data_IF_814891169115
#
_entry.id   IF_814891169115
#
_cell.length_a   1.000
_cell.length_b   1.000
_cell.length_c   1.000
_cell.angle_alpha   90.00
_cell.angle_beta   90.00
_cell.angle_gamma   90.00
#
_symmetry.space_group_name_H-M   'P 1'
#
loop_
_entity.id
_entity.type
_entity.pdbx_description
1 polymer ?
#
# COMPACT_ATOMS: atom_id res chain seq x y z
N UNK A 1 -19.78 3.99 -11.46
CA UNK A 1 -19.98 2.82 -11.84
C UNK A 1 -19.22 1.75 -10.65
N UNK A 2 -19.48 0.48 -10.60
CA UNK A 2 -18.05 -0.26 -9.60
C UNK A 2 -17.63 -1.00 -10.34
N UNK A 3 -16.17 -0.73 -9.59
CA UNK A 3 -14.93 -1.66 -10.12
C UNK A 3 -15.12 -2.53 -10.43
N UNK A 4 -15.95 -3.40 -9.61
CA UNK A 4 -16.18 -4.99 -9.62
C UNK A 4 -16.95 -5.35 -11.67
N UNK A 5 -17.30 -3.60 -12.01
CA UNK A 5 -17.64 -4.59 -13.68
C UNK A 5 -16.48 -4.20 -14.71
N UNK A 6 -15.76 -3.11 -14.25
CA UNK A 6 -14.97 -2.34 -15.32
C UNK A 6 -13.85 -3.17 -15.34
N UNK A 7 -13.12 -3.25 -17.13
CA UNK A 7 -12.14 -3.51 -17.67
C UNK A 7 -10.78 -3.33 -17.28
N UNK A 8 -10.57 -2.22 -17.08
CA UNK A 8 -9.64 -1.26 -17.09
C UNK A 8 -9.74 -0.15 -16.02
N UNK A 9 -8.65 0.85 -15.85
CA UNK A 9 -8.86 1.72 -14.81
C UNK A 9 -9.65 2.79 -15.39
N UNK A 10 -10.62 3.91 -14.83
CA UNK A 10 -11.18 4.52 -16.16
C UNK A 10 -10.17 5.70 -16.14
N UNK A 11 -10.33 6.20 -17.07
CA UNK A 11 -9.73 7.45 -17.45
C UNK A 11 -9.28 8.87 -16.54
N UNK A 12 -10.61 9.27 -16.24
CA UNK A 12 -9.82 10.19 -14.97
C UNK A 12 -9.00 9.74 -14.16
N UNK A 13 -9.15 8.65 -13.47
CA UNK A 13 -7.97 7.77 -12.39
C UNK A 13 -6.78 8.46 -12.92
N UNK A 14 -6.70 7.69 -14.30
CA UNK A 14 -5.19 7.63 -14.85
C UNK A 14 -4.68 9.09 -14.98
N UNK A 15 -5.73 10.20 -15.71
CA UNK A 15 -5.29 11.83 -15.46
C UNK A 15 -5.19 12.56 -13.98
N UNK A 16 -5.19 11.78 -12.93
CA UNK A 16 -5.18 12.22 -12.15
C UNK A 16 -3.70 11.93 -11.61
N UNK A 17 -3.19 10.26 -11.48
CA UNK A 17 -1.87 10.08 -11.33
C UNK A 17 -0.95 10.59 -12.01
N UNK A 18 -1.71 11.46 -13.48
CA UNK A 18 -0.72 12.26 -14.12
C UNK A 18 -0.25 13.29 -13.75
N UNK A 19 -1.17 14.13 -13.29
CA UNK A 19 -1.90 15.33 -12.69
C UNK A 19 -0.78 15.26 -11.48
N UNK A 20 -0.72 14.53 -10.62
CA UNK A 20 -0.02 14.48 -8.99
C UNK A 20 1.43 13.95 -9.56
N UNK A 21 1.71 12.92 -10.35
CA UNK A 21 3.14 12.80 -10.46
C UNK A 21 3.61 14.06 -11.36
N UNK A 22 3.51 15.35 -11.64
CA UNK A 22 4.16 16.23 -11.95
C UNK A 22 5.72 16.91 -11.12
N UNK A 23 6.35 16.01 -11.39
CA UNK A 23 7.56 16.87 -10.43
C UNK A 23 7.74 18.56 -10.40
N UNK A 24 7.32 19.40 -11.35
CA UNK A 24 7.20 20.45 -11.21
C UNK A 24 6.66 21.48 -10.12
N UNK A 25 5.64 20.53 -9.43
CA UNK A 25 5.44 21.06 -8.01
C UNK A 25 5.87 20.74 -6.93
N UNK A 26 6.09 21.06 -5.72
CA UNK A 26 7.11 21.30 -4.47
C UNK A 26 6.40 20.86 -3.45
N UNK A 27 5.41 20.49 -3.38
CA UNK A 27 4.30 19.77 -2.15
C UNK A 27 4.66 18.34 -2.11
N UNK A 28 5.57 18.15 -0.91
CA UNK A 28 5.66 16.47 -1.07
C UNK A 28 4.52 15.51 -0.38
N UNK A 29 4.38 14.81 -0.62
CA UNK A 29 3.01 13.41 -0.85
C UNK A 29 2.14 13.98 -2.12
N UNK A 30 2.19 14.36 -3.27
CA UNK A 30 1.34 14.47 -4.26
C UNK A 30 0.67 12.86 -4.44
N UNK A 31 1.40 11.98 -4.72
CA UNK A 31 0.42 10.68 -4.96
C UNK A 31 -0.80 10.21 -4.12
N UNK A 32 -0.92 10.92 -2.84
CA UNK A 32 -1.40 10.81 -1.88
C UNK A 32 -3.21 10.69 -2.07
N UNK A 33 -3.26 11.86 -2.86
CA UNK A 33 -4.58 12.52 -3.28
C UNK A 33 -4.99 11.73 -4.09
N UNK A 34 -4.35 10.93 -5.62
CA UNK A 34 -3.98 9.77 -6.73
C UNK A 34 -4.62 8.41 -6.02
N UNK A 35 -4.08 8.54 -4.75
CA UNK A 35 -4.19 6.99 -4.33
C UNK A 35 -5.44 6.69 -3.33
N UNK A 36 -5.64 8.29 -2.85
CA UNK A 36 -7.04 8.28 -1.83
C UNK A 36 -8.26 8.17 -2.88
N UNK A 37 -8.14 8.87 -4.08
CA UNK A 37 -9.18 7.92 -5.09
C UNK A 37 -9.01 7.20 -5.80
N UNK A 38 -7.88 6.23 -5.82
CA UNK A 38 -8.12 4.59 -6.39
C UNK A 38 -8.85 4.19 -5.41
N UNK A 39 -8.09 3.81 -4.11
CA UNK A 39 -9.30 3.05 -3.01
C UNK A 39 -10.22 3.67 -3.04
N UNK A 40 -11.02 5.06 -3.24
CA UNK A 40 -12.25 5.02 -2.86
C UNK A 40 -13.17 4.75 -4.38
N UNK A 41 -12.50 4.64 -5.18
CA UNK A 41 -12.78 3.75 -6.53
C UNK A 41 -13.05 2.21 -6.43
N UNK A 42 -12.07 1.60 -5.51
CA UNK A 42 -11.97 0.37 -5.70
C UNK A 42 -13.49 -0.08 -4.29
N UNK A 43 -13.38 0.75 -3.42
CA UNK A 43 -14.13 0.09 -2.35
C UNK A 43 -15.36 1.24 -1.94
N UNK A 44 -15.97 2.35 -3.19
CA UNK A 44 -16.24 3.60 -2.28
C UNK A 44 -18.07 3.02 -2.63
N UNK A 45 -18.53 2.11 -3.56
CA UNK A 45 -19.86 2.01 -3.76
C UNK A 45 -20.89 1.40 -3.24
N UNK A 46 -20.30 0.57 -1.82
CA UNK A 46 -21.49 0.24 -0.71
C UNK A 46 -21.36 0.58 0.28
N UNK A 47 -20.69 1.41 0.55
CA UNK A 47 -20.50 2.43 1.90
C UNK A 47 -20.16 0.57 3.47
N UNK A 48 -19.62 -0.05 2.44
CA UNK A 48 -19.44 -1.46 3.37
C UNK A 48 -17.71 -1.92 3.81
N UNK A 49 -17.28 -0.34 3.26
CA UNK A 49 -16.06 -0.20 3.47
C UNK A 49 -15.40 1.35 3.99
N UNK A 50 -14.81 1.90 4.49
CA UNK A 50 -14.51 3.25 4.87
C UNK A 50 -12.69 3.39 4.51
N UNK A 51 -12.19 4.17 3.64
CA UNK A 51 -10.51 4.40 4.27
C UNK A 51 -10.06 5.60 4.96
N UNK A 52 -9.06 5.53 5.82
CA UNK A 52 -8.75 6.72 6.55
C UNK A 52 -7.54 6.57 6.43
N UNK A 53 -6.80 8.03 6.15
CA UNK A 53 -5.26 8.14 6.52
C UNK A 53 -5.06 8.17 8.12
N UNK A 54 -3.90 7.27 8.07
CA UNK A 54 -3.05 7.46 9.07
C UNK A 54 -1.83 7.83 9.36
N UNK A 55 -1.25 8.31 10.59
CA UNK A 55 0.24 8.71 10.85
C UNK A 55 0.87 7.77 11.23
N UNK A 56 2.58 7.49 11.20
CA UNK A 56 2.88 6.17 11.96
C UNK A 56 2.93 6.33 13.49
N UNK A 57 2.68 5.77 14.19
CA UNK A 57 2.69 6.51 15.28
C UNK A 57 4.16 6.14 15.80
N UNK A 58 4.58 7.36 16.09
CA UNK A 58 5.92 7.67 16.40
C UNK A 58 6.61 6.92 17.61
N UNK A 59 6.90 5.57 18.13
CA UNK A 59 7.12 5.28 19.20
C UNK A 59 8.10 5.62 19.99
N UNK A 60 9.33 6.46 18.87
CA UNK A 60 10.31 6.40 20.09
C UNK A 60 10.89 8.52 19.15
N UNK A 61 10.71 9.22 20.54
CA UNK A 61 11.26 10.60 20.27
C UNK A 61 12.05 10.89 19.76
N UNK A 62 12.44 10.44 18.61
CA UNK A 62 14.07 10.75 17.49
C UNK A 62 13.18 11.54 16.52
N UNK A 63 13.30 12.87 16.95
CA UNK A 63 12.64 14.03 15.91
C UNK A 63 14.36 14.16 14.77
N UNK A 64 14.38 12.64 14.06
CA UNK A 64 15.08 13.27 12.52
C UNK A 64 14.28 12.61 11.86
N UNK A 65 14.17 13.33 10.68
CA UNK A 65 13.55 13.43 9.22
C UNK A 65 12.55 13.34 9.52
N UNK A 66 11.58 14.57 9.11
CA UNK A 66 10.10 14.08 8.76
C UNK A 66 9.26 13.65 7.60
N UNK A 67 10.24 12.21 7.72
CA UNK A 67 9.70 11.14 6.69
C UNK A 67 8.14 11.08 6.55
N UNK A 68 6.95 11.96 6.51
CA UNK A 68 5.70 11.57 6.67
C UNK A 68 5.44 10.56 5.64
N UNK A 69 5.11 9.38 6.22
CA UNK A 69 4.23 8.03 5.65
C UNK A 69 3.17 8.93 5.99
N UNK A 70 1.97 8.24 5.03
CA UNK A 70 0.78 8.44 5.00
C UNK A 70 0.46 6.84 4.36
N UNK A 71 0.13 6.51 5.36
CA UNK A 71 -0.89 4.77 5.11
C UNK A 71 -2.66 5.54 5.18
N UNK A 72 -2.94 4.66 3.53
CA UNK A 72 -4.34 4.38 3.79
C UNK A 72 -4.79 3.38 4.45
N UNK A 73 -5.74 3.15 4.81
CA UNK A 73 -5.92 1.81 5.54
C UNK A 73 -7.95 2.09 5.29
N UNK A 74 -8.27 0.52 4.67
CA UNK A 74 -9.54 0.21 4.29
C UNK A 74 -9.99 -0.33 5.55
N UNK A 75 -11.04 0.06 6.29
CA UNK A 75 -11.98 -0.62 7.39
C UNK A 75 -12.88 -0.86 7.11
N UNK A 76 -13.20 -2.08 7.25
CA UNK A 76 -14.80 -2.71 7.28
C UNK A 76 -16.11 -2.17 8.18
N UNK A 77 -17.25 -1.96 7.69
CA UNK A 77 -17.89 -1.25 8.20
C UNK A 77 -18.45 -1.82 9.89
N UNK A 78 -17.55 -2.42 10.91
CA UNK A 78 -16.97 -3.01 12.40
C UNK A 78 -16.10 -1.96 12.51
N UNK A 79 -15.53 -1.01 11.64
CA UNK A 79 -13.87 -0.52 11.91
C UNK A 79 -12.99 -1.77 12.10
N UNK A 80 -13.16 -2.49 11.83
CA UNK A 80 -11.97 -3.64 11.07
C UNK A 80 -11.14 -3.47 10.30
N UNK A 81 -9.60 -3.93 10.31
CA UNK A 81 -8.92 -3.40 9.33
C UNK A 81 -8.51 -4.42 8.37
N UNK A 82 -9.00 -4.50 6.99
CA UNK A 82 -8.64 -5.38 5.82
C UNK A 82 -7.82 -5.05 4.45
N UNK A 83 -8.07 -3.79 4.96
CA UNK A 83 -6.47 -3.41 3.94
C UNK A 83 -5.12 -2.54 4.25
N UNK A 84 -4.41 -2.44 4.06
CA UNK A 84 -3.40 -1.07 4.34
C UNK A 84 -2.67 -0.86 3.21
N UNK A 85 -2.60 0.41 3.12
CA UNK A 85 -1.50 1.03 1.62
C UNK A 85 -0.45 1.95 2.74
N UNK A 86 0.92 1.76 1.56
CA UNK A 86 1.82 2.42 2.12
C UNK A 86 2.63 3.21 0.92
N UNK A 87 2.64 4.67 1.42
CA UNK A 87 2.63 5.31 -0.27
C UNK A 87 4.00 6.34 -0.32
N UNK A 88 4.93 5.70 -1.10
CA UNK A 88 6.17 6.96 -1.19
C UNK A 88 6.15 6.92 -2.68
N UNK A 89 7.27 8.17 -2.32
CA UNK A 89 7.88 8.60 -3.87
C UNK A 89 8.93 7.38 -4.36
N UNK A 90 8.66 7.75 -6.11
CA UNK A 90 9.16 6.77 -6.93
C UNK A 90 10.88 6.74 -7.16
N UNK A 91 11.52 7.86 -6.25
CA UNK A 91 12.59 8.07 -6.28
C UNK A 91 13.67 6.96 -5.45
N UNK A 92 12.52 6.74 -4.30
CA UNK A 92 12.94 5.18 -2.85
C UNK A 92 13.55 4.19 -4.01
N UNK A 93 12.71 3.75 -5.20
CA UNK A 93 13.33 2.71 -5.98
C UNK A 93 14.96 2.95 -6.47
N UNK A 94 15.50 3.91 -5.97
CA UNK A 94 16.92 4.26 -6.72
C UNK A 94 17.75 3.79 -5.52
N UNK A 95 16.86 3.40 -4.30
CA UNK A 95 18.08 3.67 -2.97
C UNK A 95 17.47 2.26 -2.63
N UNK A 96 18.30 1.21 -2.27
CA UNK A 96 18.66 0.03 -1.46
C UNK A 96 18.10 0.05 -0.11
N UNK A 97 18.25 1.18 0.89
CA UNK A 97 18.03 1.50 2.10
C UNK A 97 16.79 1.93 1.92
N UNK A 98 16.42 2.55 1.00
CA UNK A 98 15.07 3.27 1.25
C UNK A 98 13.96 2.12 0.69
N UNK A 99 14.15 0.54 -0.41
CA UNK A 99 13.67 -0.16 -0.42
C UNK A 99 13.33 -0.48 0.44
N UNK A 100 14.80 -0.91 1.73
CA UNK A 100 14.31 -2.08 2.80
C UNK A 100 13.27 -1.06 3.85
N UNK A 101 13.77 0.14 4.27
CA UNK A 101 12.74 1.27 4.67
C UNK A 101 11.11 0.77 4.50
N UNK A 102 10.99 0.84 3.36
CA UNK A 102 9.30 0.55 2.76
C UNK A 102 8.95 -0.50 2.68
N UNK A 103 9.69 -1.52 3.16
CA UNK A 103 9.27 -2.86 3.18
C UNK A 103 9.24 -2.99 4.74
N UNK A 104 10.17 -2.46 5.82
CA UNK A 104 10.22 -2.94 7.19
C UNK A 104 8.66 -1.57 7.70
N UNK A 105 8.84 -0.51 7.27
CA UNK A 105 7.46 0.30 7.52
C UNK A 105 6.13 -0.37 7.87
N UNK A 106 5.84 -0.77 6.47
CA UNK A 106 4.67 -1.86 6.21
C UNK A 106 4.66 -3.11 7.18
N UNK A 107 5.75 -3.82 7.38
CA UNK A 107 5.83 -4.94 8.43
C UNK A 107 5.71 -4.24 9.66
N UNK A 108 5.97 -3.12 10.33
CA UNK A 108 5.49 -2.68 11.27
C UNK A 108 3.84 -2.09 11.63
N UNK A 109 3.34 -2.06 10.22
CA UNK A 109 1.85 -1.68 10.58
C UNK A 109 1.51 -3.17 10.54
N UNK A 110 1.69 -4.15 9.91
CA UNK A 110 0.90 -5.54 10.23
C UNK A 110 1.21 -6.22 11.68
N UNK A 111 2.64 -5.79 12.20
CA UNK A 111 2.21 -5.95 13.69
C UNK A 111 1.33 -5.25 14.36
N UNK A 112 0.47 -4.22 14.26
CA UNK A 112 -0.22 -3.18 15.00
C UNK A 112 -1.56 -3.62 14.57
N UNK A 113 -1.86 -4.06 13.13
CA UNK A 113 -2.77 -4.53 12.31
C UNK A 113 -3.63 -5.84 12.57
N UNK A 114 -2.01 -6.87 12.06
CA UNK A 114 -2.80 -8.18 12.09
C UNK A 114 -4.13 -9.04 12.93
N UNK A 115 -3.36 -8.58 14.12
CA UNK A 115 -4.53 -8.73 15.62
C UNK A 115 -5.72 -8.53 15.03
N UNK A 116 -6.35 -7.39 14.24
CA UNK A 116 -7.78 -6.65 14.46
C UNK A 116 -8.33 -6.97 13.34
N UNK A 117 -7.59 -7.91 11.95
CA UNK A 117 -8.08 -7.96 10.85
C UNK A 117 -9.02 -9.02 11.11
N UNK A 118 -10.28 -9.08 10.72
CA UNK A 118 -11.83 -9.94 10.80
C UNK A 118 -11.57 -11.08 9.77
N UNK A 119 -10.67 -10.62 8.84
CA UNK A 119 -10.63 -12.04 7.56
C UNK A 119 -9.43 -12.80 7.92
N UNK A 120 -9.49 -13.74 7.30
CA UNK A 120 -8.37 -14.96 7.32
C UNK A 120 -7.07 -14.14 6.71
N UNK A 121 -7.11 -12.92 6.00
CA UNK A 121 -6.37 -12.54 5.10
C UNK A 121 -5.94 -10.65 5.50
N UNK A 122 -4.78 -10.18 5.62
CA UNK A 122 -5.12 -8.57 5.96
C UNK A 122 -3.79 -8.27 4.45
N UNK A 123 -4.64 -7.62 3.60
CA UNK A 123 -4.08 -7.30 2.54
C UNK A 123 -3.07 -6.15 2.47
N UNK A 124 -2.03 -5.51 1.84
CA UNK A 124 -0.82 -4.68 2.43
C UNK A 124 -0.08 -4.43 1.01
N UNK A 125 -0.10 -2.97 0.55
CA UNK A 125 0.36 -2.45 -0.55
C UNK A 125 1.26 -1.67 -0.22
N UNK A 126 2.53 -1.49 -0.82
CA UNK A 126 3.66 -0.57 -0.93
C UNK A 126 3.86 -0.38 -1.93
N UNK A 127 3.58 1.14 -2.19
CA UNK A 127 3.62 1.62 -3.25
C UNK A 127 5.02 2.70 -3.24
N UNK A 128 5.78 2.82 -4.55
CA UNK A 128 7.13 3.70 -4.97
C UNK A 128 6.46 4.38 -6.22
N UNK A 129 6.05 5.71 -6.00
CA UNK A 129 5.58 5.93 -7.07
C UNK A 129 4.14 5.73 -7.28
N UNK A 130 4.34 4.43 -9.05
CA UNK A 130 3.43 4.03 -9.52
C UNK A 130 3.70 1.95 -9.02
N UNK A 131 4.67 1.97 -8.80
CA UNK A 131 5.05 0.56 -8.62
C UNK A 131 4.98 0.12 -6.97
N UNK A 132 4.23 -0.81 -7.12
CA UNK A 132 3.75 -1.58 -5.94
C UNK A 132 4.32 -3.19 -5.67
N UNK A 133 4.52 -3.06 -4.67
CA UNK A 133 4.60 -4.89 -3.92
C UNK A 133 3.51 -5.02 -3.23
N UNK A 134 3.11 -6.42 -3.34
CA UNK A 134 2.03 -6.64 -2.98
C UNK A 134 2.24 -7.34 -1.57
N UNK A 135 1.64 -7.63 -0.43
CA UNK A 135 1.36 -8.36 0.99
C UNK A 135 0.47 -8.97 0.96
N UNK A 136 0.46 -9.75 1.89
CA UNK A 136 -0.29 -10.95 2.44
C UNK A 136 -0.11 -11.26 4.32
N UNK A 137 -0.41 -10.53 5.01
CA UNK A 137 -0.27 -11.11 6.17
C UNK A 137 -1.79 -11.72 6.74
N UNK A 138 -1.47 -12.94 7.03
CA UNK A 138 -2.35 -14.39 7.71
C UNK A 138 -2.53 -13.93 8.96
N UNK A 139 -3.68 -13.72 9.11
CA UNK A 139 -4.25 -13.54 10.43
C UNK A 139 -4.32 -14.34 11.73
N UNK A 140 -4.39 -16.07 11.06
CA UNK A 140 -4.16 -17.32 12.03
C UNK A 140 -2.58 -17.18 12.77
N UNK A 141 -1.51 -17.57 11.42
CA UNK A 141 -0.69 -17.96 12.00
C UNK A 141 0.72 -16.90 11.78
N UNK A 142 -0.16 -15.33 11.95
CA UNK A 142 0.41 -14.11 11.55
C UNK A 142 2.23 -14.07 11.06
N UNK A 143 1.95 -15.04 9.50
CA UNK A 143 2.85 -14.77 8.90
C UNK A 143 2.67 -13.52 7.55
N UNK A 144 4.14 -13.07 7.08
CA UNK A 144 3.47 -11.90 6.37
C UNK A 144 4.41 -12.52 5.02
N UNK A 145 3.46 -12.16 4.35
CA UNK A 145 4.38 -13.07 2.92
C UNK A 145 4.55 -11.57 1.77
N UNK A 146 5.28 -11.10 1.01
CA UNK A 146 6.51 -12.10 0.59
C UNK A 146 7.02 -12.14 2.45
N UNK A 147 8.35 -13.08 1.90
CA UNK A 147 9.06 -13.26 3.75
C UNK A 147 10.07 -12.30 4.29
N UNK A 148 10.13 -11.84 5.31
CA UNK A 148 11.00 -10.67 5.74
C UNK A 148 12.59 -11.50 4.70
N UNK A 149 13.55 -9.98 4.23
CA UNK A 149 14.47 -10.13 4.15
C UNK A 149 15.38 -9.56 4.78
N UNK A 150 16.22 -10.29 5.77
CA UNK A 150 17.11 -9.28 7.02
C UNK A 150 18.14 -8.71 6.22
N UNK A 151 18.75 -7.30 6.77
CA UNK A 151 19.99 -6.81 6.22
C UNK A 151 21.04 -7.47 6.08
N UNK A 152 21.93 -7.67 5.34
CA UNK A 152 23.27 -8.56 5.22
C UNK A 152 24.33 -8.31 6.28
N UNK A 153 24.52 -8.90 6.87
CA UNK A 153 25.71 -8.56 7.75
C UNK A 153 26.66 -7.57 7.31
N UNK A 154 27.01 -7.05 6.36
CA UNK A 154 27.92 -6.02 5.44
C UNK A 154 27.64 -5.22 5.95
N UNK A 155 28.79 -4.28 6.05
CA UNK A 155 28.64 -2.99 6.38
C UNK A 155 27.66 -1.81 5.49
N UNK A 156 27.76 -2.12 4.48
CA UNK A 156 26.75 -1.45 3.06
C UNK A 156 25.86 -2.12 2.89
N UNK A 157 24.73 -1.96 2.68
CA UNK A 157 23.74 -2.40 1.99
C UNK A 157 23.96 -2.47 0.00
N UNK A 158 24.03 -3.60 -0.22
CA UNK A 158 23.96 -4.24 -1.65
C UNK A 158 23.18 -3.07 -2.86
N UNK A 159 23.60 -2.20 -3.61
CA UNK A 159 22.28 -1.70 -4.08
C UNK A 159 21.39 -1.92 -5.06
N UNK A 160 21.72 -3.42 -5.23
CA UNK A 160 20.72 -4.21 -5.72
C UNK A 160 19.56 -5.38 -4.65
N UNK A 161 19.81 -4.82 -3.49
CA UNK A 161 18.47 -5.72 -2.53
C UNK A 161 17.84 -4.99 -2.95
N UNK A 162 16.48 -5.84 -2.57
CA UNK A 162 15.03 -5.68 -2.99
C UNK A 162 15.17 -5.16 -4.28
N UNK A 163 15.91 -5.33 -5.17
CA UNK A 163 15.92 -4.93 -6.22
C UNK A 163 14.22 -5.41 -7.16
N UNK A 164 13.87 -5.08 -7.98
CA UNK A 164 12.61 -5.52 -8.61
C UNK A 164 11.71 -6.46 -7.34
N UNK A 165 11.53 -5.77 -6.71
CA UNK A 165 10.44 -6.14 -5.20
C UNK A 165 9.53 -4.92 -5.59
N UNK A 166 9.15 -3.72 -6.17
CA UNK A 166 8.15 -3.73 -6.83
C UNK A 166 8.48 -3.66 -8.20
N UNK A 167 8.05 -4.24 -8.49
CA UNK A 167 7.81 -4.91 -10.23
C UNK A 167 6.35 -4.50 -11.14
N UNK A 168 5.40 -4.24 -10.26
CA UNK A 168 3.87 -3.98 -10.76
C UNK A 168 4.40 -2.36 -11.09
N UNK A 169 3.75 -2.05 -11.78
CA UNK A 169 2.76 -0.66 -12.20
C UNK A 169 1.27 -0.66 -11.89
N UNK A 170 0.75 -0.26 -10.55
CA UNK A 170 -0.66 -0.12 -10.33
C UNK A 170 -1.77 0.25 -11.53
N UNK A 171 -1.11 1.23 -12.20
CA UNK A 171 -1.59 1.71 -13.14
C UNK A 171 -2.00 0.69 -14.94
N UNK A 172 -0.87 -0.28 -14.39
CA UNK A 172 -0.83 -0.99 -15.93
C UNK A 172 -1.96 -2.58 -15.56
N UNK A 173 -2.64 -2.99 -16.99
CA UNK A 173 -3.79 -4.17 -16.91
C UNK A 173 -3.23 -5.37 -15.58
N UNK A 174 -2.18 -5.52 -15.39
CA UNK A 174 -1.62 -6.59 -14.83
C UNK A 174 -1.88 -5.55 -13.19
N UNK A 175 -1.67 -4.58 -12.82
CA UNK A 175 -2.42 -3.72 -11.48
C UNK A 175 -3.45 -3.50 -11.54
N UNK A 176 -4.36 -3.31 -12.20
CA UNK A 176 -5.69 -3.25 -12.17
C UNK A 176 -6.06 -5.26 -11.99
N UNK A 177 -5.78 -5.88 -12.34
CA UNK A 177 -6.30 -7.50 -12.56
C UNK A 177 -5.72 -7.83 -11.22
N UNK A 178 -4.98 -7.23 -10.42
CA UNK A 178 -4.46 -7.82 -8.95
C UNK A 178 -5.29 -7.22 -8.27
N UNK A 179 -5.26 -5.34 -8.08
CA UNK A 179 -6.76 -4.94 -7.52
C UNK A 179 -7.75 -5.56 -7.43
N UNK A 180 -8.16 -5.97 -8.43
CA UNK A 180 -9.96 -6.91 -8.51
C UNK A 180 -9.60 -7.97 -7.91
N UNK A 181 -8.90 -8.70 -8.04
CA UNK A 181 -8.37 -9.88 -7.11
C UNK A 181 -8.76 -10.01 -5.57
N UNK A 182 -8.02 -8.92 -5.26
CA UNK A 182 -7.96 -8.12 -3.77
C UNK A 182 -9.23 -8.35 -3.32
N UNK A 183 -9.91 -7.11 -4.32
CA UNK A 183 -11.46 -6.79 -3.84
C UNK A 183 -11.90 -8.00 -3.84
N UNK A 184 -12.34 -8.82 -4.88
CA UNK A 184 -12.91 -9.82 -4.79
C UNK A 184 -12.75 -10.94 -3.23
N UNK A 185 -11.65 -11.24 -3.29
CA UNK A 185 -11.06 -11.77 -1.95
C UNK A 185 -11.63 -11.17 -0.53
N UNK A 186 -11.31 -9.60 -0.54
CA UNK A 186 -11.68 -9.00 0.56
C UNK A 186 -13.41 -8.85 0.90
N UNK A 187 -14.00 -9.16 -0.09
CA UNK A 187 -15.23 -8.83 -0.34
C UNK A 187 -15.91 -10.43 0.28
N UNK A 188 -15.77 -11.43 -0.64
CA UNK A 188 -15.81 -12.60 -0.50
C UNK A 188 -15.45 -13.06 1.17
N UNK A 189 -14.66 -12.74 2.01
CA UNK A 189 -14.33 -12.93 3.05
C UNK A 189 -15.10 -12.17 3.80
N UNK A 190 -15.78 -11.22 3.64
CA UNK A 190 -16.70 -10.07 4.15
C UNK A 190 -17.92 -10.63 4.24
N UNK A 191 -18.50 -11.41 3.61
CA UNK A 191 -19.87 -11.94 3.13
C UNK A 191 -19.86 -13.27 4.03
N UNK A 192 -19.03 -13.51 4.81
CA UNK A 192 -18.99 -14.72 5.94
C UNK A 192 -19.42 -14.33 6.85
#
# INVERSE_FOLDING_TARGET
MPFATDESWPRGLIDIFKVCSDKSRPLENHLYGAYNRLLHYCFGDTFSFFVTPQHPIDDDGSKHTIDFIVFLIVFNGEGLPVLIAAIKEEIWLNYASRRLEADQQLRRRYEALLSDCPLPRLWGLSFLGTSVRFYQGNSTNKMISPPYMGRPVEYMLPSSFLEGEWDVDILSQQGFDRMKQIMADITAGAAQ
#
